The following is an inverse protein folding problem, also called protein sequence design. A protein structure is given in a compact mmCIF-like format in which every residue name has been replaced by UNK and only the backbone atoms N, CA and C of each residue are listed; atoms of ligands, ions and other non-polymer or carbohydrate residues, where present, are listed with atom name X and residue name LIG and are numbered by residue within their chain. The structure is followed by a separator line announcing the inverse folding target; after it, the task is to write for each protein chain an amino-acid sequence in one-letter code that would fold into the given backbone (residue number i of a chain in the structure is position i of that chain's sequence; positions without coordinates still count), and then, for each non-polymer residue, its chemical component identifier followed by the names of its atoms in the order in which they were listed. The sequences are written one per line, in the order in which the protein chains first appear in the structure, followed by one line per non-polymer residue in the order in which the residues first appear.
data_IF_928437917761
#
_entry.id   IF_928437917761
#
_cell.length_a   1.000
_cell.length_b   1.000
_cell.length_c   1.000
_cell.angle_alpha   90.00
_cell.angle_beta   90.00
_cell.angle_gamma   90.00
#
_symmetry.space_group_name_H-M   'P 1'
#
loop_
_entity.id
_entity.type
_entity.pdbx_description
1 polymer ?
#
# COMPACT_ATOMS: atom_id res chain seq x y z
N UNK A 1 -13.10 4.58 -23.09
CA UNK A 1 -12.11 4.20 -22.25
C UNK A 1 -12.64 4.51 -20.85
N UNK A 2 -13.17 5.44 -20.48
CA UNK A 2 -13.60 6.05 -18.70
C UNK A 2 -14.21 4.80 -18.12
N UNK A 3 -15.36 4.46 -19.22
CA UNK A 3 -15.93 3.46 -18.45
C UNK A 3 -15.15 2.11 -17.39
N UNK A 4 -14.67 2.08 -18.25
CA UNK A 4 -13.96 0.48 -17.91
C UNK A 4 -13.01 1.03 -16.58
N UNK A 5 -12.45 2.07 -16.63
CA UNK A 5 -11.33 2.43 -15.47
C UNK A 5 -12.23 2.69 -14.45
N UNK A 6 -13.57 2.96 -14.60
CA UNK A 6 -14.47 3.70 -13.34
C UNK A 6 -14.82 2.17 -12.87
N UNK A 7 -15.60 1.47 -13.66
CA UNK A 7 -15.71 0.16 -13.39
C UNK A 7 -14.60 -0.32 -12.13
N UNK A 8 -13.74 -0.63 -12.77
CA UNK A 8 -12.63 -1.59 -12.47
C UNK A 8 -11.99 -0.99 -11.10
N UNK A 9 -11.92 0.46 -10.79
CA UNK A 9 -11.65 1.42 -9.82
C UNK A 9 -12.68 0.87 -8.40
N UNK A 10 -13.95 1.20 -8.81
CA UNK A 10 -15.15 0.91 -7.97
C UNK A 10 -14.67 -0.52 -7.58
N UNK A 11 -14.84 -1.40 -8.33
CA UNK A 11 -14.51 -3.42 -7.88
C UNK A 11 -13.72 -3.54 -7.17
N UNK A 12 -12.26 -2.81 -7.52
CA UNK A 12 -11.05 -2.59 -6.27
C UNK A 12 -10.86 -2.24 -4.94
N UNK A 13 -12.11 -0.82 -5.13
CA UNK A 13 -12.48 -0.62 -3.90
C UNK A 13 -13.65 -0.82 -3.08
N UNK A 14 -14.32 -2.08 -3.43
CA UNK A 14 -15.21 -2.88 -2.78
C UNK A 14 -14.58 -4.31 -2.56
N UNK A 15 -13.54 -4.51 -3.43
CA UNK A 15 -12.60 -5.78 -2.86
C UNK A 15 -12.46 -5.12 -1.95
N UNK A 16 -11.51 -4.26 -1.38
CA UNK A 16 -10.59 -3.54 -0.30
C UNK A 16 -11.84 -3.94 0.54
N UNK A 17 -12.79 -3.03 0.78
CA UNK A 17 -13.74 -2.87 1.56
C UNK A 17 -14.47 -4.28 1.78
N UNK A 18 -14.31 -4.90 1.20
CA UNK A 18 -14.90 -6.63 1.52
C UNK A 18 -13.68 -7.46 2.23
N UNK A 19 -12.44 -7.55 1.90
CA UNK A 19 -11.57 -7.63 2.63
C UNK A 19 -11.41 -7.25 3.99
N UNK A 20 -11.53 -5.98 4.50
CA UNK A 20 -11.39 -5.34 5.52
C UNK A 20 -12.84 -6.07 6.24
N UNK A 21 -14.24 -6.00 5.90
CA UNK A 21 -15.66 -6.32 6.20
C UNK A 21 -15.15 -7.98 6.80
N UNK A 22 -14.57 -8.42 5.98
CA UNK A 22 -14.38 -10.34 6.08
C UNK A 22 -13.29 -10.15 7.37
N UNK A 23 -12.44 -9.26 7.25
CA UNK A 23 -10.87 -9.35 8.30
C UNK A 23 -11.61 -8.57 9.72
N UNK A 24 -12.86 -7.86 9.63
CA UNK A 24 -13.28 -7.27 11.17
C UNK A 24 -14.39 -8.47 12.08
N UNK A 25 -14.69 -9.30 10.96
CA UNK A 25 -16.22 -10.05 11.81
C UNK A 25 -15.94 -10.85 12.84
N UNK A 26 -14.64 -10.78 13.55
CA UNK A 26 -13.76 -11.45 14.43
C UNK A 26 -13.19 -10.59 15.38
N UNK A 27 -12.98 -10.56 16.40
CA UNK A 27 -11.79 -9.82 17.18
C UNK A 27 -10.17 -9.94 16.70
N UNK A 28 -10.29 -11.20 16.77
CA UNK A 28 -9.01 -11.82 16.24
C UNK A 28 -8.32 -11.92 14.67
N UNK A 29 -9.54 -11.38 14.00
CA UNK A 29 -9.38 -11.33 12.30
C UNK A 29 -9.39 -12.78 11.81
N UNK A 30 -9.43 -13.49 10.61
CA UNK A 30 -10.01 -14.48 10.19
C UNK A 30 -9.07 -15.76 10.48
N UNK A 31 -9.09 -16.81 10.71
CA UNK A 31 -8.10 -17.96 11.61
C UNK A 31 -6.63 -17.54 10.01
N UNK A 32 -6.52 -17.65 9.25
CA UNK A 32 -5.95 -17.88 8.06
C UNK A 32 -5.34 -16.60 7.79
N UNK A 33 -5.91 -15.63 8.44
CA UNK A 33 -5.22 -14.32 8.54
C UNK A 33 -3.86 -14.36 9.22
N UNK A 34 -4.05 -14.49 10.34
CA UNK A 34 -3.24 -15.25 11.50
C UNK A 34 -2.54 -16.46 11.79
N UNK A 35 -2.54 -17.18 11.14
CA UNK A 35 -1.54 -18.40 10.61
C UNK A 35 -1.20 -17.85 9.30
N UNK A 36 -0.81 -17.22 8.33
CA UNK A 36 -0.25 -16.67 7.18
C UNK A 36 0.48 -15.00 8.09
N UNK A 37 -0.27 -14.78 8.88
CA UNK A 37 0.75 -13.61 9.72
C UNK A 37 1.83 -14.19 10.62
N UNK A 38 1.55 -15.40 10.91
CA UNK A 38 2.57 -16.16 11.75
C UNK A 38 3.85 -16.40 11.37
N UNK A 39 3.25 -17.48 10.06
CA UNK A 39 4.42 -17.75 9.18
C UNK A 39 5.08 -16.87 8.42
N UNK A 40 4.52 -15.75 8.30
CA UNK A 40 5.82 -14.45 7.45
C UNK A 40 6.21 -13.78 8.67
N UNK A 41 6.27 -13.75 9.95
CA UNK A 41 6.38 -12.70 11.17
C UNK A 41 7.70 -14.13 11.89
N UNK A 42 7.49 -14.89 11.28
CA UNK A 42 8.69 -16.38 12.37
C UNK A 42 9.84 -15.40 12.42
N UNK A 43 10.53 -14.28 11.41
CA UNK A 43 11.62 -14.61 11.07
C UNK A 43 12.73 -14.88 10.23
N UNK A 44 13.64 -14.25 9.95
CA UNK A 44 14.70 -14.65 8.90
C UNK A 44 16.55 -14.03 9.18
N UNK A 45 16.48 -13.52 10.79
CA UNK A 45 17.48 -13.10 11.74
C UNK A 45 17.98 -11.97 10.76
N UNK A 46 18.78 -11.06 11.56
CA UNK A 46 19.32 -9.64 11.42
C UNK A 46 19.27 -9.04 10.03
N UNK A 47 20.05 -9.78 8.76
CA UNK A 47 19.81 -9.49 7.96
C UNK A 47 18.53 -9.16 6.90
N UNK A 48 17.85 -10.03 7.35
CA UNK A 48 16.36 -9.93 6.73
C UNK A 48 15.57 -8.77 7.33
N UNK A 49 15.73 -8.51 8.67
CA UNK A 49 15.24 -7.68 9.32
C UNK A 49 15.35 -5.88 8.79
N UNK A 50 16.75 -6.00 8.72
CA UNK A 50 17.53 -4.55 8.14
C UNK A 50 17.10 -4.55 6.78
N UNK A 51 17.02 -5.56 5.83
CA UNK A 51 16.39 -5.07 4.39
C UNK A 51 14.89 -4.76 4.51
N UNK A 52 14.10 -5.46 5.07
CA UNK A 52 12.75 -4.93 5.03
C UNK A 52 12.33 -4.21 5.58
N UNK A 53 13.14 -3.35 6.75
CA UNK A 53 12.68 -2.63 6.96
C UNK A 53 13.08 -1.42 6.69
N UNK A 54 14.48 -1.31 5.63
CA UNK A 54 14.67 -0.25 4.67
C UNK A 54 13.70 -0.63 3.48
N UNK A 55 13.02 -1.56 2.61
CA UNK A 55 12.08 -1.66 2.30
C UNK A 55 10.83 -1.27 2.21
N UNK A 56 10.43 -1.44 3.70
CA UNK A 56 9.37 -0.83 4.10
C UNK A 56 9.28 1.00 4.04
N UNK A 57 10.31 1.41 3.86
CA UNK A 57 10.25 3.20 3.47
C UNK A 57 9.67 3.24 2.68
N UNK A 58 10.56 2.21 1.48
CA UNK A 58 9.53 2.79 -0.03
C UNK A 58 8.01 3.29 0.06
N UNK A 59 7.45 2.52 1.07
CA UNK A 59 5.98 2.33 0.80
C UNK A 59 5.55 3.58 1.75
N UNK A 60 6.67 4.89 2.71
CA UNK A 60 6.58 5.84 2.98
C UNK A 60 6.06 7.14 2.14
N UNK A 61 5.08 8.20 2.43
CA UNK A 61 4.95 9.42 1.72
C UNK A 61 6.29 10.49 1.83
N UNK A 62 6.87 10.17 2.34
CA UNK A 62 8.30 10.96 2.41
C UNK A 62 8.93 10.29 1.43
N UNK A 63 9.52 8.75 0.91
CA UNK A 63 9.70 8.34 0.30
C UNK A 63 9.06 8.97 -1.50
N UNK A 64 8.17 8.33 -1.31
CA UNK A 64 6.54 8.91 -2.28
C UNK A 64 7.29 10.93 -3.07
N UNK A 65 7.17 11.42 -1.88
CA UNK A 65 8.06 12.78 -2.04
C UNK A 65 9.06 12.84 -2.74
N UNK A 66 10.17 12.22 -1.88
CA UNK A 66 11.60 12.00 -2.83
C UNK A 66 11.62 11.75 -4.31
N UNK A 67 10.61 10.71 -4.65
CA UNK A 67 10.28 10.03 -5.72
C UNK A 67 10.43 10.99 -6.78
N UNK A 68 8.66 12.10 -6.30
CA UNK A 68 8.44 12.56 -7.36
C UNK A 68 9.66 14.04 -7.31
N UNK A 69 10.31 14.86 -6.06
CA UNK A 69 11.33 15.34 -6.27
C UNK A 69 12.14 14.97 -7.63
N UNK A 70 12.78 14.04 -7.39
CA UNK A 70 13.66 13.69 -8.66
C UNK A 70 12.97 13.78 -9.96
N UNK A 71 11.74 13.05 -9.82
CA UNK A 71 10.93 13.03 -11.44
C UNK A 71 10.98 14.34 -11.77
N UNK A 72 10.96 15.55 -11.11
CA UNK A 72 10.52 16.62 -11.19
C UNK A 72 11.78 17.34 -11.86
N UNK A 73 12.91 17.04 -10.90
CA UNK A 73 14.43 17.39 -11.22
C UNK A 73 15.18 16.89 -12.92
N UNK A 74 14.44 15.28 -13.09
CA UNK A 74 14.60 15.28 -14.53
C UNK A 74 13.50 15.74 -15.23
N UNK A 75 12.85 16.54 -15.14
CA UNK A 75 12.20 17.74 -16.45
C UNK A 75 10.82 16.92 -16.47
N UNK A 76 10.26 15.66 -15.44
CA UNK A 76 9.09 15.20 -15.45
C UNK A 76 8.23 15.92 -14.18
N UNK A 77 7.69 17.16 -14.24
CA UNK A 77 7.36 17.56 -13.77
C UNK A 77 5.85 17.02 -13.23
N UNK A 78 5.23 17.12 -14.31
CA UNK A 78 3.88 16.41 -14.98
C UNK A 78 3.52 14.96 -13.81
N UNK A 79 4.23 14.45 -14.44
CA UNK A 79 4.14 12.95 -13.62
C UNK A 79 4.68 12.90 -12.32
N UNK A 80 5.68 13.63 -11.66
CA UNK A 80 5.54 13.91 -10.45
C UNK A 80 4.90 14.22 -9.93
N UNK A 81 4.31 15.83 -10.04
CA UNK A 81 2.48 15.76 -9.36
C UNK A 81 1.66 15.06 -9.42
N UNK A 82 1.27 14.20 -10.00
CA UNK A 82 0.03 13.60 -10.64
C UNK A 82 0.34 12.45 -10.16
N UNK A 83 1.50 11.50 -9.70
CA UNK A 83 1.44 10.48 -8.86
C UNK A 83 1.87 10.89 -7.33
N UNK A 84 2.15 12.11 -6.97
CA UNK A 84 2.45 12.75 -5.43
C UNK A 84 1.21 13.01 -4.62
N UNK A 85 0.69 13.53 -5.81
CA UNK A 85 -1.08 13.79 -5.69
C UNK A 85 -1.76 12.71 -5.20
N UNK A 86 -1.76 11.23 -6.41
CA UNK A 86 -2.32 10.17 -6.51
C UNK A 86 -2.05 9.20 -4.78
N UNK A 87 -1.12 9.66 -3.99
CA UNK A 87 0.27 8.59 -3.41
C UNK A 87 -0.55 9.48 -1.84
N UNK A 88 -1.12 10.49 -1.82
CA UNK A 88 -1.14 11.83 -0.70
C UNK A 88 -2.49 11.15 -0.59
N UNK A 89 -3.62 11.03 -1.92
CA UNK A 89 -4.94 10.85 -2.05
C UNK A 89 -4.77 9.61 -1.43
N UNK A 90 -4.37 8.22 -1.74
CA UNK A 90 -4.40 7.16 -1.02
C UNK A 90 -4.36 7.11 0.71
N UNK A 91 -3.28 7.98 0.71
CA UNK A 91 -2.94 8.35 2.09
C UNK A 91 -4.04 9.10 3.02
N UNK A 92 -4.71 9.68 2.63
CA UNK A 92 -5.62 10.73 3.35
C UNK A 92 -6.59 9.69 3.36
N UNK A 93 -7.50 8.89 2.23
CA UNK A 93 -8.62 7.85 2.12
C UNK A 93 -8.24 6.53 2.90
N UNK A 94 -6.68 6.47 3.52
CA UNK A 94 -6.56 5.12 4.17
C UNK A 94 -6.46 5.65 5.60
N UNK A 95 -6.16 7.46 5.67
CA UNK A 95 -6.30 7.85 7.17
C UNK A 95 -7.99 7.71 7.56
N UNK A 96 -8.93 7.81 6.43
CA UNK A 96 -10.37 8.13 6.83
C UNK A 96 -10.54 6.86 6.87
N UNK A 97 -10.39 6.02 6.62
CA UNK A 97 -10.70 4.49 6.46
C UNK A 97 -10.45 3.92 7.90
N UNK A 98 -9.23 4.06 8.56
CA UNK A 98 -8.56 4.40 10.10
C UNK A 98 -9.44 4.31 10.77
N UNK A 99 -10.25 5.54 10.47
CA UNK A 99 -11.57 6.43 11.54
C UNK A 99 -12.72 5.54 11.76
N UNK A 100 -12.99 4.91 10.62
CA UNK A 100 -14.54 4.11 10.51
C UNK A 100 -14.21 2.94 11.07
N UNK A 101 -13.24 2.50 10.64
CA UNK A 101 -12.73 0.96 10.97
C UNK A 101 -12.01 0.90 12.18
N UNK A 102 -12.08 0.03 13.03
CA UNK A 102 -10.87 0.20 14.04
C UNK A 102 -10.53 -1.22 14.43
N UNK A 103 -9.08 -1.24 14.01
CA UNK A 103 -9.36 -3.30 13.98
C UNK A 103 -7.61 -3.23 14.60
N UNK A 104 -7.31 -4.00 15.63
CA UNK A 104 -6.14 -4.15 16.44
C UNK A 104 -5.11 -4.60 15.89
N UNK A 105 -3.79 -4.59 16.07
CA UNK A 105 -2.84 -4.37 15.36
C UNK A 105 -2.10 -5.88 16.11
N UNK A 106 -1.79 -6.73 14.88
CA UNK A 106 -0.68 -8.19 15.53
C UNK A 106 -0.25 -8.16 17.18
N UNK A 107 0.26 -7.17 17.24
CA UNK A 107 1.53 -6.75 18.58
C UNK A 107 0.19 -6.28 19.63
N UNK A 108 -1.02 -5.14 19.67
CA UNK A 108 -1.94 -5.07 19.85
C UNK A 108 -2.80 -6.84 20.51
N UNK A 109 -3.37 -7.15 19.72
CA UNK A 109 -4.11 -8.36 19.82
C UNK A 109 -3.45 -10.13 20.55
N UNK A 110 -1.61 -10.42 19.77
CA UNK A 110 -0.97 -11.25 20.57
C UNK A 110 0.66 -10.56 20.86
N UNK A 111 0.13 -9.59 22.13
CA UNK A 111 1.91 -9.02 22.38
C UNK A 111 2.83 -10.16 22.49
N UNK A 112 2.55 -11.22 23.24
CA UNK A 112 3.71 -12.57 23.28
C UNK A 112 3.91 -13.42 21.81
N UNK A 113 3.00 -13.39 21.03
CA UNK A 113 3.35 -14.33 19.54
C UNK A 113 3.72 -13.22 18.25
N UNK A 114 4.01 -12.15 18.54
CA UNK A 114 4.00 -11.40 17.54
C UNK A 114 5.61 -10.78 17.89
N UNK A 115 6.38 -11.03 16.45
CA UNK A 115 7.60 -10.39 17.16
C UNK A 115 7.46 -8.89 16.08
N UNK A 116 7.97 -8.27 17.35
CA UNK A 116 8.62 -6.56 16.28
C UNK A 116 9.82 -6.33 16.03
N UNK A 117 9.74 -5.95 14.48
CA UNK A 117 11.03 -5.18 14.28
C UNK A 117 11.62 -3.87 14.17
N UNK A 118 10.38 -2.97 13.83
CA UNK A 118 10.21 -1.65 13.99
C UNK A 118 9.66 -1.12 15.25
N UNK A 119 9.28 0.15 15.81
CA UNK A 119 8.87 0.88 16.59
C UNK A 119 7.43 0.58 16.44
N UNK A 120 6.83 0.83 17.21
CA UNK A 120 5.07 0.36 17.23
C UNK A 120 4.32 1.17 16.49
N UNK A 121 3.53 1.18 15.86
CA UNK A 121 2.77 2.32 14.95
C UNK A 121 1.72 2.29 15.70
N UNK A 122 1.36 3.17 16.15
CA UNK A 122 -0.51 4.00 16.56
C UNK A 122 -1.32 3.65 15.50
N UNK A 123 -2.79 3.26 16.14
CA UNK A 123 -4.42 3.11 15.50
C UNK A 123 -4.57 2.41 14.59
N UNK A 124 -5.26 2.19 13.84
CA UNK A 124 -6.41 0.69 13.92
C UNK A 124 -4.92 0.23 12.70
N UNK A 125 -4.59 -0.96 12.57
CA UNK A 125 -4.23 -1.70 11.59
C UNK A 125 -4.66 -1.79 10.16
N UNK A 126 -6.14 -1.82 10.09
CA UNK A 126 -6.86 -1.77 8.73
C UNK A 126 -7.21 -0.49 8.36
N UNK A 127 -6.90 0.41 7.22
CA UNK A 127 -5.95 -0.69 5.95
C UNK A 127 -4.65 -0.38 6.07
N UNK A 128 -3.55 -0.84 5.23
CA UNK A 128 -2.32 -0.81 5.73
C UNK A 128 -1.65 0.79 4.79
N UNK A 129 -1.56 1.68 4.70
CA UNK A 129 -0.86 3.06 3.82
C UNK A 129 -0.14 2.49 3.56
N UNK A 130 0.90 2.10 3.67
CA UNK A 130 2.48 1.42 3.28
C UNK A 130 2.01 1.37 1.50
N UNK A 131 1.76 0.08 1.16
CA UNK A 131 1.21 -0.65 0.23
C UNK A 131 0.15 0.38 -0.74
N UNK A 132 -0.57 0.88 0.15
CA UNK A 132 -1.22 2.04 -0.91
C UNK A 132 -1.05 2.71 -1.64
N UNK A 133 0.35 3.99 -0.62
CA UNK A 133 0.91 4.91 -1.18
C UNK A 133 1.41 4.86 -2.54
N UNK A 134 2.50 3.09 -1.85
CA UNK A 134 3.69 3.47 -2.81
C UNK A 134 2.66 2.74 -4.30
N UNK A 135 1.86 1.77 -4.50
CA UNK A 135 0.98 1.05 -5.52
C UNK A 135 0.01 2.33 -6.24
N UNK A 136 -0.46 3.21 -5.28
CA UNK A 136 -1.16 4.88 -5.94
C UNK A 136 0.23 5.35 -7.20
N UNK A 137 1.34 5.71 -6.28
CA UNK A 137 2.56 6.59 -6.67
C UNK A 137 3.03 5.28 -8.02
N UNK A 138 3.10 4.19 -7.68
CA UNK A 138 4.15 3.61 -8.66
C UNK A 138 3.28 3.49 -10.23
N UNK A 139 1.79 3.27 -10.08
CA UNK A 139 1.15 3.25 -11.39
C UNK A 139 0.74 3.98 -11.91
N UNK A 140 0.38 5.38 -11.35
CA UNK A 140 0.11 6.72 -11.65
C UNK A 140 1.22 7.25 -12.74
N UNK A 141 2.82 6.86 -11.92
CA UNK A 141 3.92 7.24 -12.20
C UNK A 141 4.18 6.53 -13.76
N UNK A 142 4.10 5.19 -13.69
CA UNK A 142 4.21 4.25 -14.94
C UNK A 142 3.23 4.65 -16.07
N UNK A 143 1.83 5.07 -15.92
CA UNK A 143 1.20 5.69 -17.27
C UNK A 143 1.55 6.53 -17.15
N UNK A 144 2.18 7.68 -16.47
CA UNK A 144 2.55 9.08 -17.18
C UNK A 144 3.57 8.78 -17.82
N UNK A 145 4.73 8.33 -16.87
CA UNK A 145 5.97 8.28 -18.01
C UNK A 145 5.52 7.27 -18.98
N UNK A 146 4.81 6.47 -19.17
CA UNK A 146 4.53 5.28 -20.90
C UNK A 146 5.23 4.35 -20.44
N UNK A 147 5.83 3.64 -19.34
CA UNK A 147 6.60 2.61 -19.14
C UNK A 147 6.14 1.25 -19.55
N UNK A 148 7.27 0.69 -20.28
CA UNK A 148 6.85 -0.74 -20.58
C UNK A 148 6.46 -1.67 -19.47
N UNK A 149 6.00 -2.83 -20.23
CA UNK A 149 5.96 -3.92 -19.48
C UNK A 149 6.78 -4.53 -18.48
N UNK A 150 7.93 -4.94 -18.67
CA UNK A 150 9.20 -5.13 -17.73
C UNK A 150 8.76 -4.21 -16.50
N UNK A 151 9.32 -2.78 -16.52
CA UNK A 151 9.35 -1.58 -15.77
C UNK A 151 7.86 -1.91 -15.13
N UNK A 152 6.79 -2.23 -15.22
CA UNK A 152 5.33 -2.44 -14.74
C UNK A 152 5.77 -3.64 -14.06
N UNK A 153 6.08 -4.43 -14.17
CA UNK A 153 5.98 -5.52 -13.78
C UNK A 153 7.08 -5.59 -12.32
N UNK A 154 8.42 -4.94 -12.90
CA UNK A 154 9.44 -4.24 -11.33
C UNK A 154 8.82 -3.78 -10.31
N UNK A 155 7.85 -2.45 -10.76
CA UNK A 155 7.30 -1.44 -9.70
C UNK A 155 6.00 -2.58 -9.36
N UNK A 156 5.00 -3.49 -9.84
CA UNK A 156 4.28 -4.08 -9.28
C UNK A 156 5.23 -4.94 -7.73
N UNK A 157 6.12 -5.55 -8.53
CA UNK A 157 7.19 -6.92 -7.45
C UNK A 157 7.50 -5.54 -6.60
N UNK A 158 7.98 -4.25 -6.67
CA UNK A 158 7.98 -3.67 -5.21
C UNK A 158 6.90 -3.31 -4.51
N UNK A 159 5.94 -3.25 -4.96
CA UNK A 159 4.58 -2.75 -4.61
C UNK A 159 3.93 -4.08 -3.36
N UNK A 160 4.64 -5.53 -4.05
CA UNK A 160 4.56 -6.69 -3.14
C UNK A 160 5.76 -6.54 -1.99
N UNK A 161 6.75 -6.35 -2.14
CA UNK A 161 7.72 -6.38 -1.38
C UNK A 161 7.32 -5.60 -0.34
N UNK A 162 7.17 -4.50 -0.30
CA UNK A 162 6.48 -3.42 1.20
C UNK A 162 5.72 -4.10 1.51
N UNK A 163 4.52 -4.32 0.82
CA UNK A 163 3.29 -5.38 1.39
C UNK A 163 3.95 -6.30 2.47
N UNK A 164 4.32 -6.79 1.68
CA UNK A 164 4.79 -8.25 2.96
C UNK A 164 5.89 -7.92 3.62
N UNK A 165 6.46 -6.68 3.89
CA UNK A 165 7.78 -5.96 4.68
C UNK A 165 6.83 -5.61 5.96
N UNK A 166 5.63 -5.06 5.43
CA UNK A 166 4.66 -4.55 6.85
C UNK A 166 4.42 -6.09 7.42
N UNK A 167 4.01 -7.04 6.67
CA UNK A 167 3.58 -8.35 7.49
C UNK A 167 4.87 -8.78 8.11
N UNK A 168 5.91 -8.88 7.72
CA UNK A 168 7.16 -9.53 8.06
C UNK A 168 7.77 -8.62 9.52
N UNK A 169 7.63 -7.08 9.79
CA UNK A 169 7.88 -6.63 10.81
C UNK A 169 6.91 -6.09 11.99
N UNK A 170 5.41 -7.13 11.87
CA UNK A 170 4.98 -7.45 12.75
C UNK A 170 3.90 -6.10 12.95
N UNK A 171 4.00 -5.46 11.95
CA UNK A 171 2.57 -4.19 12.20
C UNK A 171 1.60 -4.35 11.36
N UNK A 172 1.29 -5.48 10.88
CA UNK A 172 -0.27 -5.74 9.77
C UNK A 172 -0.13 -7.14 9.32
N UNK A 173 -1.60 -7.42 9.62
CA UNK A 173 -2.05 -8.52 9.15
C UNK A 173 -1.96 -8.66 7.61
N UNK A 174 -1.77 -10.21 6.84
CA UNK A 174 -2.27 -10.18 5.41
C UNK A 174 -3.30 -9.38 4.76
N UNK A 175 -4.32 -9.55 5.64
CA UNK A 175 -5.76 -8.82 4.67
C UNK A 175 -5.46 -6.92 4.56
N UNK A 176 -4.46 -6.61 5.47
CA UNK A 176 -4.17 -4.88 6.01
C UNK A 176 -3.73 -4.59 4.78
N UNK A 177 -2.60 -5.47 4.18
CA UNK A 177 -1.64 -4.91 3.05
C UNK A 177 -2.70 -5.42 2.32
N UNK A 178 -3.09 -6.53 1.37
CA UNK A 178 -3.80 -6.84 0.71
C UNK A 178 -4.66 -5.52 -0.11
N UNK A 179 -5.71 -5.02 0.95
CA UNK A 179 -6.59 -4.36 1.48
C UNK A 179 -5.83 -2.78 0.77
N UNK A 180 -4.87 -2.29 1.33
CA UNK A 180 -4.20 -1.37 1.09
C UNK A 180 -3.49 -1.08 -0.49
N UNK A 181 -2.98 -2.72 -1.23
CA UNK A 181 -2.75 -2.72 -2.23
C UNK A 181 -3.91 -2.23 -3.10
N UNK A 182 -5.05 -2.82 -3.22
CA UNK A 182 -6.27 -2.67 -3.91
C UNK A 182 -6.95 -1.51 -3.81
N UNK A 183 -6.60 -0.54 -2.69
CA UNK A 183 -7.07 0.75 -2.42
C UNK A 183 -6.02 1.50 -3.35
N UNK A 184 -4.75 1.59 -3.33
CA UNK A 184 -3.66 2.50 -4.34
C UNK A 184 -4.39 1.81 -5.58
N UNK A 185 -4.15 0.77 -6.23
CA UNK A 185 -4.61 0.45 -7.48
C UNK A 185 -5.86 0.94 -7.69
N UNK A 186 -6.98 1.17 -7.22
CA UNK A 186 -8.39 1.61 -7.26
C UNK A 186 -8.53 3.26 -7.17
N UNK A 187 -7.32 3.98 -6.29
CA UNK A 187 -6.81 5.43 -6.73
C UNK A 187 -6.41 5.85 -7.83
N UNK A 188 -5.23 4.72 -8.59
CA UNK A 188 -4.62 5.40 -9.19
C UNK A 188 -5.38 4.65 -10.84
N UNK A 189 -6.49 4.08 -10.32
CA UNK A 189 -7.26 4.47 -11.79
C UNK A 189 -8.46 4.73 -11.94
N UNK A 190 -9.08 5.59 -10.76
CA UNK A 190 -9.54 6.63 -10.94
C UNK A 190 -9.27 7.74 -10.89
N UNK A 191 -7.51 7.87 -10.82
CA UNK A 191 -6.97 9.00 -10.88
C UNK A 191 -6.76 9.74 -12.66
N UNK A 192 -7.40 10.92 -12.70
CA UNK A 192 -7.52 11.86 -13.83
C UNK A 192 -5.93 11.57 -14.78
N UNK A 193 -5.67 10.65 -15.80
CA UNK A 193 -5.01 10.97 -16.93
C UNK A 193 -4.87 12.16 -17.58
N UNK A 194 -3.56 12.18 -17.66
CA UNK A 194 -2.89 14.10 -18.52
C UNK A 194 -3.99 14.00 -19.47
N UNK A 195 -4.68 14.85 -20.24
CA UNK A 195 -5.41 15.44 -21.21
C UNK A 195 -4.31 15.59 -21.86
N UNK A 196 -3.61 15.03 -22.96
CA UNK A 196 -3.20 15.58 -24.22
C UNK A 196 -3.59 16.90 -24.35
N UNK A 197 -3.14 18.19 -24.36
CA UNK A 197 -4.15 19.24 -25.03
C UNK A 197 -3.17 19.35 -26.36
N UNK A 198 -3.63 18.58 -27.11
CA UNK A 198 -3.75 18.66 -28.54
C UNK A 198 -3.83 19.81 -29.28
N UNK A 199 -3.04 20.55 -28.74
CA UNK A 199 -2.95 22.12 -29.61
C UNK A 199 -2.19 21.98 -30.95
#
# INVERSE_FOLDING_TARGET
MRVRSIVCGVTLGAGAAFIGRAALRTTEGPAVDGELFALVNAGRGPLADGLLGGVTELGSLYAAAAAAAALAISGRRRAAASALAAATGAWLLGQGAKKLVVRPRPHDANPHGTRMVIARPKGSSWPSSHPAVLTAFTHVAARELRLGTASRVGLAALDVSVASSRVYLGVHYPSDVASGLLMGRAVARLWPGSRRLDG
#
